data_IF_346461907034
#
_entry.id   IF_346461907034
#
_cell.length_a   1.000
_cell.length_b   1.000
_cell.length_c   1.000
_cell.angle_alpha   90.00
_cell.angle_beta   90.00
_cell.angle_gamma   90.00
#
_symmetry.space_group_name_H-M   'P 1'
#
loop_
_entity.id
_entity.type
_entity.pdbx_description
1 polymer ?
#
# COMPACT_ATOMS: atom_id res chain seq x y z
N UNK A 1 -3.01 3.18 -27.64
CA UNK A 1 -1.55 2.72 -27.99
C UNK A 1 -0.46 3.16 -27.95
N UNK A 2 -0.62 3.62 -29.18
CA UNK A 2 0.62 4.72 -29.38
C UNK A 2 0.96 5.62 -28.97
N UNK A 3 0.66 6.17 -27.65
CA UNK A 3 0.90 7.46 -26.01
C UNK A 3 1.61 5.96 -25.74
N UNK A 4 0.89 5.28 -25.29
CA UNK A 4 1.27 4.03 -24.52
C UNK A 4 2.85 3.47 -24.72
N UNK A 5 2.75 3.41 -26.21
CA UNK A 5 4.47 2.37 -26.75
C UNK A 5 5.37 3.53 -26.74
N UNK A 6 5.63 4.66 -26.70
CA UNK A 6 6.03 6.18 -27.11
C UNK A 6 6.58 6.24 -25.75
N UNK A 7 5.81 5.91 -24.78
CA UNK A 7 6.17 6.28 -22.86
C UNK A 7 7.39 5.33 -22.82
N UNK A 8 7.11 3.90 -22.80
CA UNK A 8 7.81 2.93 -22.40
C UNK A 8 9.20 3.26 -23.38
N UNK A 9 9.03 3.30 -24.65
CA UNK A 9 10.52 3.94 -25.39
C UNK A 9 11.49 4.45 -24.83
N UNK A 10 10.74 5.99 -24.25
CA UNK A 10 11.31 7.01 -23.73
C UNK A 10 11.91 6.64 -22.41
N UNK A 11 11.47 5.56 -21.69
CA UNK A 11 12.05 5.37 -20.22
C UNK A 11 12.86 4.49 -20.76
N UNK A 12 12.64 3.66 -21.78
CA UNK A 12 14.10 2.69 -21.73
C UNK A 12 15.06 3.47 -22.15
N UNK A 13 15.21 4.51 -22.86
CA UNK A 13 15.82 5.15 -23.96
C UNK A 13 16.69 6.09 -22.50
N UNK A 14 16.04 6.85 -21.61
CA UNK A 14 15.79 7.34 -20.76
C UNK A 14 17.23 7.12 -19.61
N UNK A 15 16.56 5.18 -19.27
CA UNK A 15 17.82 4.89 -18.49
C UNK A 15 18.92 4.44 -19.13
N UNK A 16 19.26 3.84 -20.70
CA UNK A 16 19.88 3.63 -21.21
C UNK A 16 21.02 4.89 -21.41
N UNK A 17 20.21 6.29 -21.54
CA UNK A 17 21.33 7.41 -21.36
C UNK A 17 21.67 7.43 -19.91
N UNK A 18 21.23 7.48 -18.89
CA UNK A 18 21.90 7.46 -17.52
C UNK A 18 23.15 6.15 -17.67
N UNK A 19 23.19 4.64 -18.07
CA UNK A 19 24.09 3.60 -17.95
C UNK A 19 24.88 4.47 -18.45
N UNK A 20 25.25 5.14 -20.27
CA UNK A 20 26.03 5.38 -20.89
C UNK A 20 26.65 6.62 -20.11
N UNK A 21 26.23 7.54 -19.39
CA UNK A 21 27.25 8.74 -18.74
C UNK A 21 27.53 7.97 -17.44
N UNK A 22 27.65 6.68 -17.01
CA UNK A 22 28.03 6.54 -15.95
C UNK A 22 27.06 6.74 -14.94
N UNK A 23 25.73 7.54 -15.18
CA UNK A 23 25.16 7.74 -14.19
C UNK A 23 24.35 7.09 -13.36
N UNK A 24 23.92 5.75 -13.71
CA UNK A 24 23.42 4.36 -12.94
C UNK A 24 23.76 4.45 -11.79
N UNK A 25 24.68 4.70 -10.75
CA UNK A 25 25.11 4.75 -9.36
C UNK A 25 24.76 5.70 -9.01
N UNK A 26 24.49 7.20 -9.93
CA UNK A 26 24.43 7.99 -9.07
C UNK A 26 22.37 8.33 -8.02
N UNK A 27 22.90 8.37 -7.20
CA UNK A 27 21.17 8.37 -6.57
C UNK A 27 20.62 9.69 -7.03
N UNK A 28 20.84 10.84 -7.20
CA UNK A 28 20.09 12.19 -7.03
C UNK A 28 19.22 11.52 -9.23
N UNK A 29 20.18 11.20 -9.62
CA UNK A 29 20.08 11.07 -11.55
C UNK A 29 18.92 9.98 -11.36
N UNK A 30 18.83 8.85 -10.44
CA UNK A 30 18.25 7.64 -9.96
C UNK A 30 17.18 7.60 -9.49
N UNK A 31 16.63 8.53 -8.14
CA UNK A 31 15.42 9.35 -8.01
C UNK A 31 14.92 10.18 -9.26
N UNK A 32 15.17 10.89 -9.68
CA UNK A 32 14.85 11.63 -10.74
C UNK A 32 14.00 11.06 -11.47
N UNK A 33 15.00 9.84 -12.17
CA UNK A 33 14.01 8.66 -13.18
C UNK A 33 13.14 8.38 -12.91
N UNK A 34 12.93 7.65 -11.50
CA UNK A 34 12.03 6.95 -10.54
C UNK A 34 10.98 7.74 -10.45
N UNK A 35 11.13 9.08 -9.82
CA UNK A 35 9.88 9.96 -9.93
C UNK A 35 9.42 10.15 -10.83
N UNK A 36 9.89 10.15 -11.94
CA UNK A 36 9.17 10.33 -13.49
C UNK A 36 8.15 9.72 -14.22
N UNK A 37 8.67 8.14 -13.74
CA UNK A 37 8.35 6.98 -13.23
C UNK A 37 6.81 6.62 -12.65
N UNK A 38 7.00 7.60 -11.44
CA UNK A 38 5.45 7.32 -10.57
C UNK A 38 4.40 8.38 -10.65
N UNK A 39 4.84 9.08 -11.59
CA UNK A 39 3.71 10.40 -11.62
C UNK A 39 2.26 9.70 -11.40
N UNK A 40 1.38 10.42 -11.08
CA UNK A 40 -0.33 9.75 -11.30
C UNK A 40 -0.91 9.19 -13.13
N UNK A 41 -0.34 10.24 -13.74
CA UNK A 41 -0.55 9.67 -15.07
C UNK A 41 0.15 8.63 -15.83
N UNK A 42 1.22 8.36 -15.26
CA UNK A 42 2.25 7.53 -16.07
C UNK A 42 1.75 5.96 -15.89
N UNK A 43 1.77 4.67 -17.00
CA UNK A 43 1.76 3.85 -16.93
C UNK A 43 1.83 2.65 -16.04
N UNK A 44 0.98 1.54 -15.40
CA UNK A 44 1.80 0.85 -15.06
C UNK A 44 2.99 0.12 -15.02
N UNK A 45 3.44 0.02 -16.47
CA UNK A 45 4.51 -1.02 -16.76
C UNK A 45 5.92 0.18 -16.48
N UNK A 46 5.31 1.79 -16.36
CA UNK A 46 6.72 2.70 -16.28
C UNK A 46 6.88 2.08 -14.64
N UNK A 47 5.92 2.06 -13.78
CA UNK A 47 6.54 1.90 -12.06
C UNK A 47 7.10 0.69 -12.38
N UNK A 48 6.25 -0.64 -12.74
CA UNK A 48 7.03 -1.92 -12.40
C UNK A 48 8.31 -1.77 -13.23
N UNK A 49 8.84 -0.64 -14.31
CA UNK A 49 10.29 -0.95 -14.87
C UNK A 49 11.18 -0.42 -13.68
N UNK A 50 10.74 0.97 -13.14
CA UNK A 50 11.39 1.50 -12.20
C UNK A 50 11.70 1.25 -10.67
N UNK A 51 10.52 0.35 -10.65
CA UNK A 51 10.54 -1.00 -9.29
C UNK A 51 11.93 -2.04 -8.94
N UNK A 52 12.16 -2.54 -10.59
CA UNK A 52 12.85 -3.70 -10.92
C UNK A 52 14.32 -2.53 -10.93
N UNK A 53 14.79 -1.18 -11.45
CA UNK A 53 16.02 -0.32 -11.81
C UNK A 53 16.29 -0.20 -10.05
N UNK A 54 15.45 -0.05 -9.28
CA UNK A 54 15.49 0.34 -7.89
C UNK A 54 16.15 -0.66 -7.27
N UNK A 55 15.26 -2.05 -7.14
CA UNK A 55 15.83 -3.67 -6.82
C UNK A 55 17.53 -3.35 -7.26
N UNK A 56 17.00 -3.00 -8.08
CA UNK A 56 18.96 -3.46 -8.46
C UNK A 56 19.84 -2.75 -8.31
N UNK A 57 19.49 -1.09 -8.24
CA UNK A 57 20.61 -0.17 -8.16
C UNK A 57 19.88 0.27 -6.67
N UNK A 58 19.96 -0.02 -5.77
CA UNK A 58 19.16 0.18 -4.04
C UNK A 58 19.90 1.80 -3.50
N UNK A 59 18.75 2.83 -3.75
CA UNK A 59 19.07 4.13 -3.05
C UNK A 59 18.94 3.91 -1.57
N UNK A 60 20.05 4.36 -0.53
CA UNK A 60 20.12 4.87 0.58
C UNK A 60 19.13 4.86 1.56
N UNK A 61 18.20 5.12 2.43
CA UNK A 61 17.75 6.30 2.89
C UNK A 61 16.39 6.97 2.42
N UNK A 62 16.15 6.88 1.41
CA UNK A 62 14.94 7.43 0.38
C UNK A 62 13.41 6.57 0.88
N UNK A 63 13.08 6.64 1.86
CA UNK A 63 11.73 6.16 2.29
C UNK A 63 10.62 7.05 1.16
N UNK A 64 10.38 8.37 0.81
CA UNK A 64 9.06 8.38 -0.20
C UNK A 64 9.46 7.63 -1.35
N UNK A 65 10.97 7.75 -1.72
CA UNK A 65 10.95 7.08 -3.14
C UNK A 65 10.45 5.39 -3.28
N UNK A 66 10.73 4.76 -2.50
CA UNK A 66 9.90 3.37 -2.36
C UNK A 66 8.57 3.46 -1.85
N UNK A 67 7.90 4.35 -1.19
CA UNK A 67 6.98 4.85 -0.93
C UNK A 67 5.35 4.96 -2.05
N UNK A 68 6.21 5.90 -3.09
CA UNK A 68 5.71 6.52 -4.45
C UNK A 68 5.59 5.05 -4.90
N UNK A 69 6.79 4.39 -5.04
CA UNK A 69 6.48 3.54 -6.35
C UNK A 69 5.86 2.35 -5.61
N UNK A 70 5.63 1.89 -4.43
CA UNK A 70 4.83 1.13 -3.44
C UNK A 70 3.46 1.06 -4.06
N UNK A 71 2.97 2.39 -3.40
CA UNK A 71 1.69 3.00 -3.95
C UNK A 71 1.24 2.37 -5.72
N UNK A 72 2.40 2.88 -6.44
CA UNK A 72 1.95 2.21 -7.70
C UNK A 72 1.71 1.63 -8.28
N UNK A 73 2.69 0.47 -7.64
CA UNK A 73 2.67 -0.68 -7.48
C UNK A 73 1.91 -1.56 -7.08
N UNK A 74 1.39 -1.62 -5.93
CA UNK A 74 0.78 -2.35 -5.10
C UNK A 74 -0.89 -2.67 -5.43
N UNK A 75 -1.39 -1.98 -6.39
CA UNK A 75 -2.56 -2.63 -7.19
C UNK A 75 -1.92 -3.54 -8.49
N UNK A 76 -0.90 -3.58 -9.23
CA UNK A 76 -0.92 -3.86 -10.24
C UNK A 76 0.04 -4.95 -10.49
N UNK A 77 1.54 -5.22 -9.54
CA UNK A 77 2.11 -5.78 -8.96
C UNK A 77 2.63 -6.02 -7.45
N UNK A 78 1.62 -6.92 -7.08
CA UNK A 78 1.44 -6.67 -5.86
C UNK A 78 3.12 -7.66 -5.16
N UNK A 79 3.59 -8.69 -6.02
CA UNK A 79 4.93 -9.70 -5.25
C UNK A 79 5.70 -8.34 -5.76
N UNK A 80 5.95 -7.40 -6.51
CA UNK A 80 6.62 -6.33 -6.44
C UNK A 80 6.77 -5.18 -5.32
N UNK A 81 5.63 -4.82 -4.79
CA UNK A 81 5.44 -4.16 -3.84
C UNK A 81 6.18 -4.82 -2.57
N UNK A 82 5.76 -6.15 -2.19
CA UNK A 82 6.33 -6.98 -1.26
C UNK A 82 7.85 -7.32 -1.47
N UNK A 83 8.49 -7.38 -2.59
CA UNK A 83 9.42 -7.31 -2.83
C UNK A 83 10.68 -6.11 -2.70
N UNK A 84 9.86 -5.04 -2.72
CA UNK A 84 10.64 -3.40 -2.14
C UNK A 84 10.74 -3.34 -1.02
N UNK A 85 9.35 -3.75 -0.40
CA UNK A 85 9.14 -3.67 1.60
C UNK A 85 9.89 -4.59 2.42
N UNK A 86 10.36 -6.11 1.67
CA UNK A 86 11.21 -6.57 2.08
C UNK A 86 12.42 -6.24 2.14
N UNK A 87 13.01 -5.31 0.72
CA UNK A 87 14.01 -4.99 1.06
C UNK A 87 14.38 -3.94 2.22
N UNK A 88 13.23 -2.53 1.77
CA UNK A 88 13.17 -1.31 2.96
C UNK A 88 13.68 -2.19 4.61
N UNK A 89 12.86 -3.31 5.13
CA UNK A 89 12.81 -3.73 5.94
C UNK A 89 14.25 -4.22 6.30
N UNK A 90 15.16 -4.91 5.03
CA UNK A 90 16.13 -5.73 5.55
C UNK A 90 17.43 -4.77 5.56
N UNK A 91 17.35 -3.39 4.70
CA UNK A 91 18.19 -2.15 4.52
C UNK A 91 17.81 -1.16 6.04
N UNK A 92 16.97 -1.61 6.58
CA UNK A 92 16.89 -1.04 7.58
C UNK A 92 16.60 0.74 7.23
N UNK A 93 15.76 0.67 6.07
CA UNK A 93 14.86 2.04 5.56
C UNK A 93 13.69 2.57 6.37
N UNK A 94 13.82 4.05 7.06
CA UNK A 94 12.67 3.72 8.02
C UNK A 94 11.37 3.57 7.42
N UNK A 95 10.85 2.68 8.10
CA UNK A 95 9.09 2.13 7.53
C UNK A 95 8.36 3.35 7.90
N UNK A 96 7.19 3.92 7.31
CA UNK A 96 6.21 4.87 7.78
C UNK A 96 4.83 4.53 7.90
N UNK A 97 3.88 5.45 8.75
CA UNK A 97 2.60 4.90 8.65
C UNK A 97 1.66 4.44 7.18
N UNK A 98 2.07 5.36 6.00
CA UNK A 98 1.59 5.57 4.87
C UNK A 98 2.57 3.88 4.15
N UNK A 99 3.12 3.42 4.57
CA UNK A 99 3.92 2.13 3.81
C UNK A 99 2.54 1.19 4.03
N UNK A 100 2.27 0.74 5.28
CA UNK A 100 1.65 -0.21 5.75
C UNK A 100 0.46 -0.63 4.70
N UNK A 101 -0.82 0.56 4.81
CA UNK A 101 -1.62 0.46 3.99
C UNK A 101 -1.44 0.07 2.52
N UNK A 102 -0.75 0.03 1.90
CA UNK A 102 -0.47 -0.01 0.40
C UNK A 102 0.18 -1.65 0.84
N UNK A 103 1.01 -2.47 1.37
CA UNK A 103 1.47 -3.21 1.44
C UNK A 103 0.24 -4.32 1.80
N UNK A 104 -0.56 -3.90 2.87
CA UNK A 104 -1.71 -4.90 3.72
C UNK A 104 -2.51 -5.18 2.59
N UNK A 105 -2.80 -3.96 1.44
CA UNK A 105 -3.46 -4.28 -0.06
C UNK A 105 -2.92 -5.19 -1.35
N UNK A 106 -1.75 -5.36 -0.72
CA UNK A 106 -1.39 -6.41 -1.45
C UNK A 106 -0.98 -7.86 -0.83
N UNK A 107 -1.23 -7.86 0.08
CA UNK A 107 -0.81 -9.40 0.91
C UNK A 107 -2.10 -9.90 1.61
N UNK A 108 -3.01 -9.80 0.75
CA UNK A 108 -4.31 -9.86 0.84
C UNK A 108 -4.55 -11.53 1.42
N UNK A 109 -3.15 -12.41 0.83
CA UNK A 109 -3.36 -14.19 0.48
C UNK A 109 -2.74 -14.28 2.29
N UNK A 110 -1.72 -13.18 2.92
CA UNK A 110 -0.87 -13.06 4.02
C UNK A 110 -1.00 -11.95 5.09
N UNK A 111 -2.09 -11.52 5.65
CA UNK A 111 -2.20 -10.60 6.38
C UNK A 111 -1.27 -10.67 7.64
N UNK A 112 -1.22 -11.52 7.99
CA UNK A 112 -1.01 -12.11 9.35
C UNK A 112 0.70 -11.44 9.49
N UNK A 113 1.53 -12.03 8.44
CA UNK A 113 3.06 -11.63 8.64
C UNK A 113 3.10 -10.34 8.73
N UNK A 114 2.55 -9.59 7.89
CA UNK A 114 2.46 -7.60 7.89
C UNK A 114 1.79 -7.36 9.14
N UNK A 115 1.05 -8.05 9.52
CA UNK A 115 0.43 -7.39 10.83
C UNK A 115 1.63 -7.97 12.15
N UNK A 116 2.24 -9.03 12.21
CA UNK A 116 3.21 -8.93 12.99
C UNK A 116 4.98 -7.59 12.95
N UNK A 117 4.91 -7.51 12.09
CA UNK A 117 5.73 -6.48 11.60
C UNK A 117 5.66 -5.05 12.07
N UNK A 118 4.10 -5.10 12.00
CA UNK A 118 3.00 -3.65 12.32
C UNK A 118 3.33 -3.62 13.25
N UNK A 119 2.77 -4.91 14.68
CA UNK A 119 3.02 -4.68 16.19
C UNK A 119 4.04 -4.48 16.37
N UNK A 120 5.14 -5.05 16.03
CA UNK A 120 7.20 -5.08 16.51
C UNK A 120 7.34 -3.98 15.95
N UNK A 121 6.41 -2.74 15.27
CA UNK A 121 7.35 -1.76 14.78
C UNK A 121 6.74 -0.33 15.60
N UNK A 122 5.85 -0.70 16.12
CA UNK A 122 4.65 -0.31 16.67
C UNK A 122 3.82 1.34 15.99
N UNK A 123 3.25 0.14 14.86
CA UNK A 123 2.41 0.92 14.14
C UNK A 123 0.63 0.85 14.47
N UNK A 124 0.41 0.08 15.26
CA UNK A 124 -1.06 -0.79 15.30
C UNK A 124 -1.96 0.32 16.05
N UNK A 125 -1.59 1.59 16.62
CA UNK A 125 -2.25 2.53 16.99
C UNK A 125 -2.86 3.73 15.93
N UNK A 126 -2.06 3.79 14.26
CA UNK A 126 -1.90 4.29 13.46
C UNK A 126 -3.83 3.65 12.87
N UNK A 127 -4.78 4.64 13.13
CA UNK A 127 -6.06 4.32 12.10
C UNK A 127 -5.87 3.72 10.39
N UNK A 128 -4.50 4.38 10.03
CA UNK A 128 -4.78 3.94 8.61
C UNK A 128 -4.30 2.54 8.74
N UNK A 129 -3.53 2.42 9.83
CA UNK A 129 -3.07 0.80 9.67
C UNK A 129 -3.84 0.27 10.04
N UNK A 130 -4.95 0.24 10.96
CA UNK A 130 -6.27 -0.57 11.57
C UNK A 130 -6.91 -0.69 10.31
N UNK A 131 -7.04 0.18 9.67
CA UNK A 131 -8.30 0.17 8.66
C UNK A 131 -7.72 -0.39 7.18
N UNK A 132 -6.80 -0.38 7.07
CA UNK A 132 -5.26 -0.99 6.04
C UNK A 132 -6.02 -2.83 6.78
N UNK A 133 -5.69 -3.20 8.07
CA UNK A 133 -5.98 -4.30 8.69
C UNK A 133 -7.26 -4.98 8.69
N UNK A 134 -8.46 -4.25 9.33
CA UNK A 134 -9.67 -4.64 8.85
C UNK A 134 -9.93 -5.15 7.52
N UNK A 135 -9.52 -4.26 6.08
CA UNK A 135 -10.02 -4.54 4.63
C UNK A 135 -9.26 -5.90 4.11
N UNK A 136 -8.09 -6.08 4.91
CA UNK A 136 -7.24 -6.97 4.71
C UNK A 136 -7.58 -8.54 4.78
N UNK A 137 -7.92 -8.06 6.38
CA UNK A 137 -8.68 -10.02 7.07
C UNK A 137 -10.01 -10.07 6.85
N UNK A 138 -11.12 -9.06 6.24
CA UNK A 138 -12.14 -9.08 5.96
C UNK A 138 -12.23 -9.55 4.18
N UNK A 139 -11.71 -9.74 3.95
CA UNK A 139 -11.14 -10.34 2.45
C UNK A 139 -11.86 -12.48 2.33
N UNK A 140 -11.40 -12.96 3.85
CA UNK A 140 -11.93 -14.06 4.38
C UNK A 140 -12.81 -14.46 4.88
N UNK A 141 -14.15 -14.84 4.85
CA UNK A 141 -14.82 -15.20 5.93
C UNK A 141 -14.30 -15.92 7.42
N UNK A 142 -13.36 -16.50 7.30
CA UNK A 142 -12.92 -17.41 8.45
C UNK A 142 -12.60 -16.29 9.12
N UNK A 143 -11.85 -14.84 8.81
CA UNK A 143 -11.50 -13.94 9.42
C UNK A 143 -12.00 -12.49 9.96
N UNK A 144 -13.45 -12.60 10.01
CA UNK A 144 -14.56 -11.69 10.38
C UNK A 144 -14.35 -11.53 11.76
N UNK A 145 -13.94 -12.47 12.77
CA UNK A 145 -14.31 -12.56 14.22
C UNK A 145 -12.80 -11.37 14.38
N UNK A 146 -11.92 -11.66 13.28
CA UNK A 146 -10.60 -10.68 13.40
C UNK A 146 -11.05 -9.55 13.23
N UNK A 147 -11.31 -8.86 12.68
CA UNK A 147 -11.68 -8.00 11.44
C UNK A 147 -12.84 -7.50 12.42
N UNK A 148 -14.04 -7.93 13.19
CA UNK A 148 -14.04 -7.36 14.42
C UNK A 148 -13.75 -7.00 15.21
N UNK A 149 -12.95 -7.68 15.83
CA UNK A 149 -11.72 -7.30 16.85
C UNK A 149 -10.93 -6.58 16.85
N UNK A 150 -10.27 -6.29 15.52
CA UNK A 150 -9.49 -5.50 15.19
C UNK A 150 -10.36 -3.64 15.05
N UNK A 151 -11.59 -3.67 14.89
CA UNK A 151 -12.22 -2.83 14.94
C UNK A 151 -12.57 -2.46 16.53
N UNK A 152 -13.26 -2.92 17.10
CA UNK A 152 -12.92 -2.79 18.68
C UNK A 152 -11.84 -2.46 19.17
N UNK A 153 -10.66 -2.71 18.45
CA UNK A 153 -9.12 -1.91 19.21
C UNK A 153 -9.31 -0.42 19.23
N UNK A 154 -10.15 -0.02 17.93
CA UNK A 154 -10.27 1.25 17.38
C UNK A 154 -10.78 2.61 18.38
N UNK A 155 -10.20 3.31 19.25
CA UNK A 155 -10.78 4.04 20.28
C UNK A 155 -11.95 5.08 19.46
N UNK A 156 -11.37 5.65 18.33
CA UNK A 156 -12.20 6.46 17.92
C UNK A 156 -12.41 5.85 16.07
N UNK A 157 -13.41 4.90 15.90
CA UNK A 157 -13.27 4.49 14.52
C UNK A 157 -13.91 5.81 13.38
N UNK A 158 -13.32 5.93 12.71
CA UNK A 158 -13.72 6.82 11.46
C UNK A 158 -14.84 6.36 10.35
N UNK A 159 -15.35 7.28 9.36
CA UNK A 159 -16.38 6.80 8.29
C UNK A 159 -15.31 5.20 7.71
N UNK A 160 -14.27 5.43 7.36
CA UNK A 160 -13.20 5.08 6.82
C UNK A 160 -12.82 3.31 7.23
N UNK A 161 -12.87 3.59 8.99
CA UNK A 161 -13.09 2.25 10.33
C UNK A 161 -14.43 1.81 9.51
N UNK A 162 -15.35 2.17 9.50
CA UNK A 162 -17.13 1.85 10.03
C UNK A 162 -16.96 0.97 8.16
N UNK A 163 -16.79 1.96 7.01
CA UNK A 163 -17.03 1.38 5.74
C UNK A 163 -16.34 0.37 5.42
N UNK A 164 -15.18 0.32 6.05
CA UNK A 164 -14.04 -1.16 5.68
C UNK A 164 -14.85 -2.36 6.46
N UNK A 165 -15.27 -2.35 8.30
CA UNK A 165 -16.11 -3.39 8.24
C UNK A 165 -17.15 -3.71 7.69
N UNK A 166 -18.38 -2.32 7.23
CA UNK A 166 -19.15 -3.38 6.62
C UNK A 166 -19.17 -3.53 5.16
N UNK A 167 -18.34 -3.58 4.35
CA UNK A 167 -18.23 -3.92 3.30
C UNK A 167 -17.69 -5.13 3.21
N UNK A 168 -16.94 -5.60 4.43
CA UNK A 168 -16.24 -6.72 4.65
C UNK A 168 -17.51 -7.74 4.97
N UNK A 169 -18.04 -7.54 6.02
CA UNK A 169 -19.42 -8.53 5.44
C UNK A 169 -20.14 -8.69 4.82
N UNK A 170 -20.31 -7.77 3.87
CA UNK A 170 -21.11 -7.80 2.73
C UNK A 170 -20.16 -8.04 1.65
N UNK A 171 -18.93 -8.43 1.31
CA UNK A 171 -18.57 -9.09 0.13
C UNK A 171 -17.99 -10.46 0.70
N UNK A 172 -18.55 -11.07 1.92
CA UNK A 172 -18.17 -12.42 2.73
C UNK A 172 -19.73 -13.12 2.31
N UNK A 173 -20.99 -12.87 2.10
CA UNK A 173 -22.05 -12.91 2.21
C UNK A 173 -22.71 -12.89 3.42
N UNK A 174 -22.52 -11.96 4.21
CA UNK A 174 -23.36 -11.68 5.20
C UNK A 174 -24.02 -10.16 5.53
N UNK A 175 -25.09 -9.76 4.41
CA UNK A 175 -25.56 -8.47 4.13
C UNK A 175 -26.50 -8.57 5.73
N UNK A 176 -27.18 -9.38 6.55
CA UNK A 176 -27.90 -8.68 7.31
C UNK A 176 -27.09 -8.38 8.55
N UNK A 177 -25.95 -8.95 8.76
CA UNK A 177 -24.81 -8.62 9.59
C UNK A 177 -24.53 -6.88 9.07
N UNK A 178 -24.22 -6.68 7.66
CA UNK A 178 -23.47 -5.60 7.53
C UNK A 178 -24.48 -4.37 7.84
N UNK A 179 -25.81 -4.86 7.45
CA UNK A 179 -26.99 -3.75 7.41
C UNK A 179 -26.87 -3.70 9.26
N UNK A 180 -26.64 -4.11 9.80
CA UNK A 180 -27.28 -3.85 11.26
C UNK A 180 -25.55 -3.20 11.74
N UNK A 181 -24.61 -3.16 11.24
CA UNK A 181 -23.13 -2.47 11.61
C UNK A 181 -23.53 -1.39 10.73
N UNK A 182 -24.18 -0.93 9.80
CA UNK A 182 -24.65 0.43 9.29
C UNK A 182 -25.15 1.19 10.11
N UNK A 183 -26.40 0.71 10.55
CA UNK A 183 -27.91 0.91 11.39
C UNK A 183 -26.99 1.71 13.10
N UNK A 184 -26.00 0.94 13.18
CA UNK A 184 -25.12 1.41 14.46
C UNK A 184 -24.15 2.25 14.07
N UNK A 185 -23.60 2.58 12.98
CA UNK A 185 -23.19 3.40 12.73
C UNK A 185 -23.54 4.97 12.80
N UNK A 186 -24.70 4.86 12.30
CA UNK A 186 -25.49 5.65 12.07
C UNK A 186 -26.08 6.36 13.15
N UNK A 187 -26.60 5.62 14.21
CA UNK A 187 -26.91 5.96 15.88
C UNK A 187 -25.62 7.07 16.32
N UNK A 188 -24.34 5.78 16.49
CA UNK A 188 -22.84 6.58 16.64
C UNK A 188 -22.93 8.17 16.27
N UNK A 189 -22.96 8.20 14.88
CA UNK A 189 -22.71 9.51 14.10
C UNK A 189 -24.00 10.63 14.60
N UNK A 190 -25.28 10.20 15.05
CA UNK A 190 -26.26 11.09 15.50
C UNK A 190 -26.07 11.70 16.81
N UNK A 191 -25.23 11.10 17.42
CA UNK A 191 -24.88 11.51 19.15
C UNK A 191 -23.37 12.07 19.14
N UNK A 192 -22.71 11.83 18.04
CA UNK A 192 -21.71 13.09 17.76
C UNK A 192 -21.87 14.62 17.63
N UNK A 193 -23.41 15.13 17.31
CA UNK A 193 -23.68 16.12 16.47
C UNK A 193 -24.87 16.71 17.48
N UNK A 194 -25.36 16.16 18.30
CA UNK A 194 -26.62 16.45 19.24
C UNK A 194 -25.52 17.46 20.39
#
# INVERSE_FOLDING_TARGET
MVRYYSNMKRVYKLHATLIKQGQHQNPLSLRAFILRCTNSSSPPDTARYAASVLLRFPISGDTFLYNAIIRHVAVHAPSLALALFSHMHRTNIPLDHFTFPFILKTSKLNPHHIHSIVLKLGFNSSIYVQNALINSYGTSSASLHLTLKLFDEISHPDLVSWSSLISSFAKQGFPDEALTLFQQMQLCQSIQIG
#
